data_IF_955822880576
#
_entry.id   IF_955822880576
#
_cell.length_a   1.000
_cell.length_b   1.000
_cell.length_c   1.000
_cell.angle_alpha   90.00
_cell.angle_beta   90.00
_cell.angle_gamma   90.00
#
_symmetry.space_group_name_H-M   'P 1'
#
loop_
_entity.id
_entity.type
_entity.pdbx_description
1 polymer ?
#
# COMPACT_ATOMS: atom_id res chain seq x y z
N UNK A 1 23.84 26.27 -19.30
CA UNK A 1 22.58 26.53 -18.94
C UNK A 1 21.53 26.14 -18.36
N UNK A 2 21.43 26.45 -17.24
CA UNK A 2 20.18 26.35 -16.38
C UNK A 2 18.93 26.19 -17.73
N UNK A 3 17.97 25.13 -17.87
CA UNK A 3 17.01 24.67 -18.22
C UNK A 3 15.79 25.86 -17.80
N UNK A 4 15.36 26.81 -17.99
CA UNK A 4 14.11 27.65 -17.48
C UNK A 4 12.98 26.95 -17.13
N UNK A 5 12.71 25.36 -17.54
CA UNK A 5 11.49 25.08 -17.65
C UNK A 5 11.42 23.49 -16.37
N UNK A 6 13.08 23.61 -15.49
CA UNK A 6 13.35 22.54 -14.12
C UNK A 6 12.36 23.24 -13.47
N UNK A 7 11.13 22.18 -13.24
CA UNK A 7 10.35 21.65 -11.93
C UNK A 7 11.42 22.41 -10.68
N UNK A 8 11.60 23.37 -9.85
CA UNK A 8 12.26 23.26 -8.54
C UNK A 8 11.30 22.83 -7.93
N UNK A 9 12.07 22.12 -6.87
CA UNK A 9 11.39 20.92 -6.17
C UNK A 9 11.54 21.90 -4.63
N UNK A 10 10.74 21.96 -3.41
CA UNK A 10 11.40 22.20 -2.25
C UNK A 10 12.04 20.92 -1.82
N UNK A 11 12.29 21.49 -0.66
CA UNK A 11 13.31 20.54 0.51
C UNK A 11 12.17 19.41 0.91
N UNK A 12 10.91 19.65 1.36
CA UNK A 12 9.49 19.02 1.73
C UNK A 12 9.45 18.39 1.00
N UNK A 13 9.58 18.63 -0.89
CA UNK A 13 8.88 18.00 -1.78
C UNK A 13 10.35 16.55 -2.06
N UNK A 14 11.42 16.77 -1.53
CA UNK A 14 12.58 15.96 -1.79
C UNK A 14 12.59 14.87 -0.86
N UNK A 15 11.98 15.68 0.71
CA UNK A 15 11.98 14.34 1.64
C UNK A 15 11.10 13.42 1.12
N UNK A 16 9.84 14.01 1.06
CA UNK A 16 8.52 13.27 0.45
C UNK A 16 8.96 12.07 -0.87
N UNK A 17 10.24 12.61 -1.67
CA UNK A 17 9.94 11.83 -3.20
C UNK A 17 11.37 10.52 -2.06
N UNK A 18 11.98 11.20 -1.55
CA UNK A 18 12.88 10.06 -0.82
C UNK A 18 12.39 8.90 -0.01
N UNK A 19 11.04 9.35 1.12
CA UNK A 19 10.70 8.49 2.03
C UNK A 19 9.57 7.51 0.59
N UNK A 20 8.74 8.35 -0.57
CA UNK A 20 7.74 7.49 -1.24
C UNK A 20 8.90 6.37 -2.34
N UNK A 21 9.82 6.65 -2.48
CA UNK A 21 11.00 6.20 -2.97
C UNK A 21 11.28 4.35 -2.73
N UNK A 22 10.99 4.65 -0.88
CA UNK A 22 11.06 3.02 -0.23
C UNK A 22 9.88 2.47 -0.21
N UNK A 23 8.78 2.96 -0.61
CA UNK A 23 7.34 1.98 -0.71
C UNK A 23 7.67 1.31 -2.06
N UNK A 24 7.44 0.14 -1.85
CA UNK A 24 7.75 -0.53 -3.01
C UNK A 24 7.19 -0.36 -4.47
N UNK A 25 5.51 0.16 -4.49
CA UNK A 25 4.65 0.79 -5.07
C UNK A 25 4.89 2.15 -6.17
N UNK A 26 6.11 2.84 -5.48
CA UNK A 26 6.77 3.97 -5.86
C UNK A 26 8.46 3.77 -6.10
N UNK A 27 8.83 2.67 -6.35
CA UNK A 27 10.14 2.21 -6.10
C UNK A 27 10.72 2.80 -7.58
N UNK A 28 9.51 2.53 -8.69
CA UNK A 28 9.84 2.76 -10.42
C UNK A 28 9.47 4.11 -10.78
N UNK A 29 9.16 4.75 -9.85
CA UNK A 29 8.96 6.66 -10.23
C UNK A 29 9.78 7.15 -10.19
N UNK A 30 10.28 8.03 -11.06
CA UNK A 30 10.83 9.33 -10.44
C UNK A 30 10.07 10.67 -10.01
N UNK A 31 11.30 11.45 -9.07
CA UNK A 31 10.53 12.54 -8.93
C UNK A 31 9.16 13.45 -9.31
N UNK A 32 9.56 13.78 -10.63
CA UNK A 32 8.37 14.34 -11.57
C UNK A 32 7.46 13.34 -11.99
N UNK A 33 7.32 12.11 -11.30
CA UNK A 33 6.34 11.15 -11.79
C UNK A 33 5.27 11.09 -10.22
N UNK A 34 6.53 10.68 -9.10
CA UNK A 34 5.90 10.70 -8.02
C UNK A 34 5.48 12.44 -7.47
N UNK A 35 5.89 13.55 -8.01
CA UNK A 35 5.05 15.31 -7.44
C UNK A 35 3.85 14.94 -8.09
N UNK A 36 3.57 14.53 -8.97
CA UNK A 36 1.81 14.28 -9.39
C UNK A 36 0.97 13.63 -7.91
N UNK A 37 1.11 12.83 -7.54
CA UNK A 37 0.99 12.40 -6.09
C UNK A 37 0.60 13.77 -5.00
N UNK A 38 1.58 14.21 -4.81
CA UNK A 38 1.79 15.13 -3.87
C UNK A 38 0.60 16.08 -3.61
N UNK A 39 0.04 16.86 -3.86
CA UNK A 39 -1.83 17.24 -4.49
C UNK A 39 -2.63 16.05 -3.36
N UNK A 40 -2.59 15.05 -3.24
CA UNK A 40 -3.76 14.01 -3.09
C UNK A 40 -2.79 13.81 -1.76
N UNK A 41 -1.41 13.87 -1.37
CA UNK A 41 -1.79 13.14 -0.02
C UNK A 41 -2.28 13.64 1.03
N UNK A 42 -2.38 13.20 1.78
CA UNK A 42 -2.60 13.65 3.57
C UNK A 42 -2.10 12.67 4.13
N UNK A 43 -1.76 13.53 5.31
CA UNK A 43 -1.33 13.18 6.62
C UNK A 43 -2.40 12.81 7.61
N UNK A 44 -2.61 11.80 8.16
CA UNK A 44 -3.03 11.29 9.50
C UNK A 44 -2.12 10.26 10.47
N UNK A 45 -2.63 10.69 11.64
CA UNK A 45 -2.76 10.21 12.75
C UNK A 45 -3.00 9.56 13.80
N UNK A 46 -2.71 8.20 13.83
CA UNK A 46 -3.61 7.60 14.62
C UNK A 46 -2.90 7.10 16.24
N UNK A 47 -3.68 6.67 17.12
CA UNK A 47 -3.58 6.18 18.57
C UNK A 47 -3.67 4.56 18.31
N UNK A 48 -2.80 3.70 19.49
CA UNK A 48 -2.61 2.75 19.43
C UNK A 48 -4.25 1.91 19.45
N UNK A 49 -4.79 0.90 18.88
CA UNK A 49 -5.99 0.13 18.98
C UNK A 49 -6.79 0.85 17.75
N UNK A 50 -6.14 1.89 17.51
CA UNK A 50 -7.22 2.63 16.05
C UNK A 50 -7.34 1.43 15.03
N UNK A 51 -8.28 1.65 14.44
CA UNK A 51 -9.20 0.69 13.40
C UNK A 51 -9.10 1.85 12.08
N UNK A 52 -7.78 1.36 11.50
CA UNK A 52 -7.71 2.10 10.07
C UNK A 52 -8.66 2.02 8.88
N UNK A 53 -9.41 0.90 8.28
CA UNK A 53 -10.05 0.50 7.98
C UNK A 53 -10.74 -1.37 8.22
N UNK A 54 -12.02 -1.41 8.14
CA UNK A 54 -11.81 -3.08 8.04
C UNK A 54 -12.51 -3.80 6.93
N UNK A 55 -12.38 -5.08 7.15
CA UNK A 55 -12.61 -6.23 6.19
C UNK A 55 -13.71 -6.05 5.63
N UNK A 56 -14.20 -6.18 4.02
CA UNK A 56 -15.17 -6.19 3.51
C UNK A 56 -15.49 -4.35 3.29
N UNK A 57 -14.88 -3.36 3.91
CA UNK A 57 -15.07 -2.25 3.34
C UNK A 57 -14.58 -1.86 1.86
N UNK A 58 -14.96 -0.97 1.50
CA UNK A 58 -14.46 -0.46 0.34
C UNK A 58 -13.09 0.23 0.24
N UNK A 59 -12.14 -0.28 -0.91
CA UNK A 59 -11.02 -0.15 -1.10
C UNK A 59 -10.84 1.46 -1.62
N UNK A 60 -10.64 2.65 0.03
CA UNK A 60 -11.11 3.73 -0.64
C UNK A 60 -9.68 4.63 -0.30
N UNK A 61 -8.28 3.97 -0.21
CA UNK A 61 -7.15 4.31 -0.28
C UNK A 61 -6.01 3.46 -0.38
N UNK A 62 -5.03 4.16 -0.52
CA UNK A 62 -3.72 3.56 -0.25
C UNK A 62 -3.12 4.35 0.75
N UNK A 63 -2.43 3.27 1.69
CA UNK A 63 -2.03 3.77 3.03
C UNK A 63 -0.13 3.63 3.46
N UNK A 64 0.67 4.13 3.31
CA UNK A 64 2.14 4.42 3.40
C UNK A 64 2.37 4.88 5.25
N UNK A 65 3.13 3.91 5.70
CA UNK A 65 3.64 4.15 7.21
C UNK A 65 4.63 4.97 7.04
N UNK A 66 4.42 6.34 7.66
CA UNK A 66 5.60 7.05 7.91
C UNK A 66 6.05 6.98 9.20
N UNK A 67 5.33 7.11 10.26
CA UNK A 67 6.13 6.08 11.48
C UNK A 67 4.95 5.59 12.55
N UNK A 68 5.45 4.39 13.37
CA UNK A 68 4.58 3.72 13.70
C UNK A 68 4.45 2.72 12.87
N UNK A 69 3.82 1.20 13.81
CA UNK A 69 3.20 -0.23 13.07
C UNK A 69 1.76 -0.15 12.89
N UNK A 70 1.31 -1.13 12.21
CA UNK A 70 0.23 -1.69 11.75
C UNK A 70 0.04 -2.90 11.30
N UNK A 71 -0.79 -3.56 12.20
CA UNK A 71 -1.26 -5.13 12.15
C UNK A 71 -2.39 -5.42 11.25
N UNK A 72 -2.01 -6.20 10.56
CA UNK A 72 -3.48 -6.59 9.72
C UNK A 72 -3.80 -8.27 9.79
N UNK A 73 -4.94 -8.13 9.85
CA UNK A 73 -5.31 -9.26 10.51
C UNK A 73 -6.84 -9.99 9.60
N UNK A 74 -7.32 -10.97 9.69
CA UNK A 74 -8.66 -11.85 8.94
C UNK A 74 -9.57 -12.06 10.42
N UNK A 75 -10.44 -12.31 10.27
CA UNK A 75 -11.62 -12.68 11.23
C UNK A 75 -11.74 -14.20 10.48
N UNK A 76 -11.45 -15.30 11.61
CA UNK A 76 -11.48 -17.11 11.69
C UNK A 76 -11.94 -17.17 13.14
N UNK A 77 -13.43 -17.83 12.27
CA UNK A 77 -14.65 -18.30 13.29
C UNK A 77 -14.20 -17.37 15.30
N UNK A 78 -14.54 -16.18 14.93
CA UNK A 78 -14.14 -15.47 15.81
C UNK A 78 -13.44 -14.72 16.97
N UNK A 79 -12.33 -15.17 16.05
CA UNK A 79 -11.00 -14.75 16.68
C UNK A 79 -9.89 -13.84 15.53
N UNK A 80 -9.74 -13.07 15.88
CA UNK A 80 -8.51 -12.42 15.06
C UNK A 80 -7.31 -12.88 14.86
N UNK A 81 -6.95 -13.56 13.76
CA UNK A 81 -5.79 -14.06 13.23
C UNK A 81 -5.05 -12.65 12.82
N UNK A 82 -3.50 -12.53 13.27
CA UNK A 82 -2.43 -11.78 12.23
C UNK A 82 -2.05 -12.24 11.17
N UNK A 83 -2.03 -11.64 10.02
CA UNK A 83 -1.53 -12.42 9.37
C UNK A 83 -0.27 -11.44 8.70
N UNK A 84 -0.30 -9.99 9.03
CA UNK A 84 1.38 -9.41 8.73
C UNK A 84 1.38 -8.30 9.67
N UNK A 85 2.85 -7.44 9.92
CA UNK A 85 2.62 -6.37 10.69
C UNK A 85 3.49 -5.63 9.48
N UNK A 86 2.94 -4.37 9.68
CA UNK A 86 3.75 -3.18 8.37
C UNK A 86 4.25 -2.51 9.26
N UNK A 87 5.20 -2.03 8.61
CA UNK A 87 6.16 -0.78 9.07
C UNK A 87 6.62 0.24 8.52
N UNK A 88 7.23 0.99 9.01
CA UNK A 88 7.68 2.26 8.38
C UNK A 88 8.39 2.00 7.48
N UNK A 89 8.41 3.01 6.11
CA UNK A 89 8.25 2.47 4.85
C UNK A 89 7.73 1.40 3.78
N UNK A 90 6.57 1.04 4.98
CA UNK A 90 5.79 -0.11 3.86
C UNK A 90 4.33 0.40 3.38
N UNK A 91 3.59 -0.24 3.16
CA UNK A 91 2.50 0.23 2.25
C UNK A 91 1.32 -1.27 2.57
N UNK A 92 0.07 -0.35 3.06
CA UNK A 92 -1.26 -1.07 3.16
C UNK A 92 -2.45 -0.74 2.18
N UNK A 93 -3.36 -1.91 2.27
CA UNK A 93 -4.56 -1.18 1.19
C UNK A 93 -4.29 -1.09 -0.40
N UNK A 94 -2.86 -2.11 -0.50
CA UNK A 94 -2.63 -1.94 -1.94
C UNK A 94 -3.58 -2.92 -2.92
N UNK A 95 -5.16 -3.26 -2.93
CA UNK A 95 -6.13 -3.36 -3.19
C UNK A 95 -6.68 -1.60 -3.99
N UNK A 96 -6.47 -1.01 -3.32
CA UNK A 96 -7.07 0.30 -3.86
C UNK A 96 -6.02 1.00 -5.10
N UNK A 97 -5.26 0.36 -5.89
CA UNK A 97 -4.59 0.70 -7.14
C UNK A 97 -6.02 -0.15 -7.99
N UNK A 98 -6.44 -0.91 -7.63
CA UNK A 98 -7.52 -1.67 -8.68
C UNK A 98 -8.78 -1.44 -8.39
N UNK A 99 -9.74 -1.15 -9.25
CA UNK A 99 -10.93 -0.80 -9.48
C UNK A 99 -12.28 -1.68 -9.01
N UNK A 100 -12.96 -1.30 -8.12
CA UNK A 100 -14.14 -2.32 -7.76
C UNK A 100 -13.74 -3.13 -6.30
N UNK A 101 -12.46 -2.97 -5.49
CA UNK A 101 -11.84 -3.86 -4.82
C UNK A 101 -12.39 -3.55 -3.23
N UNK A 102 -12.83 -4.53 -2.28
CA UNK A 102 -13.06 -4.58 -0.98
C UNK A 102 -11.70 -4.87 -0.13
N UNK A 103 -11.53 -4.60 0.91
CA UNK A 103 -10.89 -4.92 1.56
C UNK A 103 -10.67 -6.28 2.14
N UNK A 104 -9.57 -6.97 1.88
CA UNK A 104 -9.15 -8.36 2.48
C UNK A 104 -9.32 -8.32 4.03
N UNK A 105 -8.67 -7.41 4.64
CA UNK A 105 -8.14 -8.01 6.39
C UNK A 105 -8.53 -6.35 6.53
N UNK A 106 -8.66 -6.24 8.13
CA UNK A 106 -8.63 -5.23 8.92
C UNK A 106 -7.44 -4.75 9.19
N UNK A 107 -7.24 -3.32 9.75
CA UNK A 107 -5.90 -2.66 9.84
C UNK A 107 -6.12 -1.98 11.05
N UNK A 108 -4.83 -2.24 11.92
CA UNK A 108 -5.22 -1.72 13.14
C UNK A 108 -3.77 -1.20 13.81
N UNK A 109 -3.67 -0.14 14.50
CA UNK A 109 -2.67 0.86 14.90
C UNK A 109 -1.83 -0.20 16.17
N UNK A 110 -0.73 -0.68 16.16
CA UNK A 110 -0.06 -1.16 17.52
C UNK A 110 0.84 -0.59 18.33
N UNK A 111 1.16 0.53 17.39
CA UNK A 111 2.06 1.23 18.25
C UNK A 111 1.33 2.40 19.26
N UNK A 112 2.13 3.33 19.65
CA UNK A 112 1.29 4.22 20.90
C UNK A 112 0.83 5.24 19.73
N UNK A 113 1.56 5.68 19.10
CA UNK A 113 1.18 6.69 17.73
C UNK A 113 1.89 6.04 16.57
N UNK A 114 0.86 6.47 15.19
CA UNK A 114 1.50 6.00 14.16
C UNK A 114 1.35 7.15 13.28
N UNK A 115 2.07 7.99 12.43
CA UNK A 115 1.11 8.60 11.35
C UNK A 115 1.64 8.15 9.94
N UNK A 116 0.37 8.06 8.90
CA UNK A 116 0.05 7.54 7.97
C UNK A 116 0.09 8.62 6.96
N UNK A 117 0.88 8.33 5.72
CA UNK A 117 0.13 9.23 4.27
C UNK A 117 -0.46 8.13 3.76
N UNK A 118 -2.04 9.03 3.31
CA UNK A 118 -2.94 8.32 2.91
C UNK A 118 -3.14 9.13 1.68
N UNK A 119 -3.21 8.63 0.55
CA UNK A 119 -3.56 8.59 -0.59
C UNK A 119 -5.04 7.66 -1.17
N UNK A 120 -6.27 8.67 -1.40
CA UNK A 120 -7.36 8.44 -2.05
C UNK A 120 -7.19 7.87 -3.27
N UNK A 121 -7.71 6.69 -3.48
CA UNK A 121 -8.55 5.71 -4.66
C UNK A 121 -8.55 6.70 -5.70
N UNK A 122 -9.59 7.99 -5.64
CA UNK A 122 -9.72 8.77 -6.94
C UNK A 122 -8.59 9.47 -7.52
N UNK A 123 -7.66 9.91 -6.78
CA UNK A 123 -6.73 10.74 -6.92
C UNK A 123 -5.71 9.77 -7.73
N UNK A 124 -5.36 8.64 -7.42
CA UNK A 124 -4.59 7.58 -7.66
C UNK A 124 -5.41 7.44 -9.78
N UNK A 125 -6.54 6.74 -9.13
CA UNK A 125 -7.15 6.91 -10.64
C UNK A 125 -6.76 7.76 -11.83
N UNK A 126 -6.90 8.98 -11.15
CA UNK A 126 -7.15 10.49 -11.61
C UNK A 126 -5.74 10.22 -12.96
N UNK A 127 -4.55 10.50 -11.73
CA UNK A 127 -3.14 9.96 -12.28
C UNK A 127 -2.84 9.12 -13.33
N UNK A 128 -3.59 7.80 -13.06
CA UNK A 128 -3.40 6.44 -14.16
C UNK A 128 -4.12 6.83 -15.52
N UNK A 129 -5.39 7.88 -15.07
CA UNK A 129 -6.03 7.75 -16.35
C UNK A 129 -5.49 8.96 -17.68
N UNK A 130 -4.40 9.87 -16.18
CA UNK A 130 -4.20 11.31 -17.60
C UNK A 130 -2.03 10.59 -17.53
N UNK A 131 -1.81 9.59 -16.59
CA UNK A 131 -1.15 9.08 -17.22
C UNK A 131 -0.30 7.36 -17.00
N UNK A 132 -0.60 7.08 -18.62
CA UNK A 132 -0.64 5.48 -18.68
C UNK A 132 0.89 4.66 -18.32
N UNK A 133 2.21 5.44 -18.21
CA UNK A 133 3.75 4.96 -17.69
C UNK A 133 3.44 4.62 -15.99
N UNK A 134 2.74 6.01 -15.64
CA UNK A 134 2.80 5.57 -13.95
C UNK A 134 1.94 4.51 -13.83
N UNK A 135 0.99 4.24 -14.36
CA UNK A 135 0.09 3.31 -13.96
C UNK A 135 0.83 1.73 -14.79
N UNK A 136 1.27 1.79 -15.76
CA UNK A 136 2.31 0.92 -15.50
C UNK A 136 3.06 0.23 -14.64
N UNK A 137 4.00 1.30 -14.28
CA UNK A 137 5.09 0.97 -13.75
C UNK A 137 4.39 1.11 -12.07
N UNK A 138 3.38 1.36 -11.40
CA UNK A 138 2.74 0.45 -10.12
C UNK A 138 1.92 -0.46 -10.65
N UNK A 139 1.62 -1.00 -11.01
CA UNK A 139 1.13 -1.92 -11.98
C UNK A 139 1.95 -3.66 -11.53
N UNK A 140 3.16 -2.99 -12.09
CA UNK A 140 4.26 -4.01 -12.61
C UNK A 140 4.74 -4.63 -10.99
N UNK A 141 4.80 -3.50 -9.93
CA UNK A 141 5.43 -3.12 -8.24
C UNK A 141 4.20 -4.06 -7.64
N UNK A 142 3.03 -3.20 -8.52
CA UNK A 142 1.93 -4.79 -7.74
C UNK A 142 1.92 -6.02 -7.75
N UNK A 143 2.33 -5.94 -9.59
CA UNK A 143 1.97 -7.77 -9.71
C UNK A 143 3.22 -8.60 -9.08
N UNK A 144 4.31 -7.75 -8.92
CA UNK A 144 5.61 -8.14 -8.18
C UNK A 144 5.18 -8.61 -6.82
N UNK A 145 4.59 -7.92 -5.86
CA UNK A 145 4.20 -7.95 -4.83
C UNK A 145 3.03 -8.98 -4.01
N UNK A 146 2.02 -9.00 -5.23
CA UNK A 146 1.33 -10.30 -5.04
C UNK A 146 2.22 -11.61 -5.73
N UNK A 147 2.67 -12.01 -6.71
CA UNK A 147 3.31 -12.68 -6.70
C UNK A 147 4.40 -13.56 -5.43
N UNK A 148 5.02 -12.44 -4.37
CA UNK A 148 6.13 -12.94 -3.82
C UNK A 148 5.22 -13.03 -2.55
N UNK A 149 3.81 -12.54 -2.33
CA UNK A 149 2.93 -13.00 -1.49
C UNK A 149 2.13 -14.24 -1.49
N UNK A 150 1.91 -14.86 -2.80
CA UNK A 150 1.50 -15.65 -3.10
C UNK A 150 2.35 -16.83 -2.79
N UNK A 151 3.48 -16.77 -3.52
CA UNK A 151 4.86 -17.62 -3.31
C UNK A 151 5.10 -17.94 -1.45
N UNK A 152 5.06 -17.01 -0.71
CA UNK A 152 5.19 -17.05 1.16
C UNK A 152 4.12 -17.38 0.99
N UNK A 153 2.82 -17.33 1.18
CA UNK A 153 1.40 -18.07 1.22
C UNK A 153 1.36 -19.60 0.63
N UNK A 154 1.98 -19.96 -0.64
CA UNK A 154 2.11 -21.41 -0.60
C UNK A 154 3.41 -22.12 0.00
N UNK A 155 3.94 -21.47 0.51
CA UNK A 155 5.53 -21.92 1.39
C UNK A 155 4.83 -22.40 2.76
N UNK A 156 3.92 -20.93 3.11
CA UNK A 156 3.92 -21.27 4.48
C UNK A 156 2.25 -22.56 4.78
N UNK A 157 1.55 -22.53 3.59
CA UNK A 157 0.57 -23.88 3.44
C UNK A 157 1.12 -25.08 3.64
N UNK A 158 2.37 -25.23 2.59
CA UNK A 158 2.87 -26.46 2.90
C UNK A 158 3.83 -26.92 3.77
N UNK A 159 4.20 -25.66 4.66
CA UNK A 159 5.10 -26.45 5.74
C UNK A 159 3.82 -26.68 6.91
N UNK A 160 2.53 -26.21 6.94
CA UNK A 160 1.60 -26.42 7.66
C UNK A 160 0.68 -27.63 7.83
N UNK A 161 0.72 -27.73 6.34
CA UNK A 161 -0.19 -29.00 6.16
C UNK A 161 0.20 -30.16 5.21
N UNK A 162 1.57 -30.21 4.58
CA UNK A 162 1.96 -30.87 3.61
C UNK A 162 1.88 -31.14 2.20
N UNK A 163 0.37 -30.59 2.18
CA UNK A 163 -0.07 -31.29 0.80
C UNK A 163 -1.41 -30.12 0.20
N UNK A 164 -0.80 -29.61 -0.83
CA UNK A 164 -1.47 -28.25 -1.11
C UNK A 164 -2.27 -28.96 -2.76
N UNK A 165 -3.53 -28.49 -2.64
CA UNK A 165 -4.37 -28.85 -3.99
C UNK A 165 -4.93 -27.24 -4.16
N UNK A 166 -4.26 -26.86 -5.64
CA UNK A 166 -4.74 -25.66 -6.40
C UNK A 166 -6.57 -25.75 -6.72
N UNK A 167 -6.80 -26.94 -6.86
CA UNK A 167 -7.96 -27.20 -7.40
C UNK A 167 -9.55 -26.68 -6.34
N UNK A 168 -8.85 -26.40 -4.82
CA UNK A 168 -9.56 -26.20 -4.21
C UNK A 168 -9.70 -24.56 -3.27
N UNK A 169 -8.72 -23.70 -4.63
CA UNK A 169 -9.18 -22.42 -4.70
C UNK A 169 -9.94 -22.11 -5.62
N UNK A 170 -10.32 -23.05 -6.76
CA UNK A 170 -11.51 -22.38 -8.10
C UNK A 170 -12.77 -22.85 -7.48
N UNK A 171 -12.88 -23.84 -6.86
CA UNK A 171 -14.20 -24.22 -6.42
C UNK A 171 -14.76 -23.24 -5.21
#
# INVERSE_FOLDING_TARGET
MLNPFSKTYTEEDQQMFDFLGLVKFFERLRNKEMSRFLPGIHHRKYLRDEVVFFSKDPSQALYLVKKGEVRLTIDIKDSFEMIMEIKKGEAFGENSLLVNTKRTYTAIITSEEAELIVIPHFAIMEIFDSNPKIKAKMMTSLSEYYNDNNQRLFRSYRESFGFFSLRQMFE
#
